data_IF_798188183752
#
_entry.id   IF_798188183752
#
_cell.length_a   1.000
_cell.length_b   1.000
_cell.length_c   1.000
_cell.angle_alpha   90.00
_cell.angle_beta   90.00
_cell.angle_gamma   90.00
#
_symmetry.space_group_name_H-M   'P 1'
#
loop_
_entity.id
_entity.type
_entity.pdbx_description
1 polymer ?
#
# COMPACT_ATOMS: atom_id res chain seq x y z
N UNK A 1 1.75 23.25 -8.62
CA UNK A 1 0.85 22.92 -7.81
C UNK A 1 2.07 21.17 -7.40
N UNK A 2 2.36 21.11 -6.31
CA UNK A 2 3.34 20.12 -6.02
C UNK A 2 2.65 18.66 -5.31
N UNK A 3 2.92 17.29 -5.70
CA UNK A 3 2.14 16.13 -5.20
C UNK A 3 3.14 15.18 -5.40
N UNK A 4 3.19 14.35 -4.51
CA UNK A 4 3.83 13.02 -5.00
C UNK A 4 3.64 12.02 -5.64
N UNK A 5 4.65 11.88 -6.50
CA UNK A 5 4.00 11.25 -7.55
C UNK A 5 4.63 9.87 -8.11
N UNK A 6 5.51 9.70 -7.32
CA UNK A 6 6.45 8.32 -7.00
C UNK A 6 6.95 7.80 -5.88
N UNK A 7 6.59 7.11 -5.26
CA UNK A 7 7.08 6.10 -4.30
C UNK A 7 7.86 4.80 -5.00
N UNK A 8 9.01 4.45 -4.35
CA UNK A 8 9.46 3.22 -4.82
C UNK A 8 9.79 2.54 -3.28
N UNK A 9 9.45 0.80 -3.72
CA UNK A 9 9.82 0.52 -1.90
C UNK A 9 10.86 -0.61 -2.52
N UNK A 10 11.64 -1.09 -1.51
CA UNK A 10 12.82 -2.20 -1.82
C UNK A 10 11.50 -3.54 -1.03
N UNK A 11 11.70 -4.15 -1.91
CA UNK A 11 10.86 -5.44 -1.07
C UNK A 11 12.25 -6.86 -1.28
N UNK A 12 12.08 -7.82 -0.32
CA UNK A 12 12.39 -8.91 0.31
C UNK A 12 11.89 -10.21 -1.09
N UNK A 13 10.96 -10.09 -1.27
CA UNK A 13 9.95 -10.64 -2.93
C UNK A 13 9.33 -9.44 -2.66
N UNK A 14 9.54 -9.26 -4.19
CA UNK A 14 8.26 -8.73 -4.51
C UNK A 14 7.10 -9.40 -5.06
N UNK A 15 7.26 -10.71 -5.20
CA UNK A 15 5.84 -11.16 -5.62
C UNK A 15 4.73 -11.57 -4.17
N UNK A 16 5.38 -11.59 -3.11
CA UNK A 16 4.72 -11.45 -1.95
C UNK A 16 3.96 -9.99 -1.86
N UNK A 17 4.97 -8.97 -1.85
CA UNK A 17 4.59 -7.40 -1.54
C UNK A 17 3.33 -7.23 -2.32
N UNK A 18 3.93 -7.65 -3.76
CA UNK A 18 2.74 -7.36 -5.07
C UNK A 18 1.46 -7.90 -4.48
N UNK A 19 1.44 -9.16 -4.02
CA UNK A 19 0.07 -10.23 -3.71
C UNK A 19 -0.68 -8.94 -2.08
N UNK A 20 0.16 -8.68 -1.51
CA UNK A 20 -0.26 -7.58 -0.44
C UNK A 20 -0.32 -6.48 -0.63
N UNK A 21 -0.47 -5.63 -1.63
CA UNK A 21 -0.38 -3.98 -2.53
C UNK A 21 -1.57 -4.72 -3.13
N UNK A 22 -1.84 -5.80 -4.07
CA UNK A 22 -3.01 -5.74 -4.73
C UNK A 22 -4.79 -6.32 -3.76
N UNK A 23 -4.20 -6.59 -2.57
CA UNK A 23 -5.34 -6.81 -1.50
C UNK A 23 -6.05 -5.36 -1.25
N UNK A 24 -5.01 -4.38 -1.63
CA UNK A 24 -5.87 -2.76 -1.63
C UNK A 24 -6.50 -2.80 -2.73
N UNK A 25 -6.33 -3.35 -3.70
CA UNK A 25 -6.91 -2.69 -4.79
C UNK A 25 -5.96 -1.89 -5.72
N UNK A 26 -4.96 -2.23 -5.67
CA UNK A 26 -3.70 -1.58 -6.60
C UNK A 26 -3.81 -2.83 -7.86
N UNK A 27 -3.05 -2.20 -8.57
CA UNK A 27 -3.29 -3.12 -9.86
C UNK A 27 -1.79 -2.77 -10.23
N UNK A 28 -0.57 -3.96 -10.56
CA UNK A 28 0.65 -3.81 -11.12
C UNK A 28 0.68 -4.26 -12.51
N UNK A 29 1.87 -3.67 -12.90
CA UNK A 29 2.40 -4.32 -14.26
C UNK A 29 3.70 -4.61 -14.17
N UNK A 30 4.29 -5.53 -14.37
CA UNK A 30 5.65 -6.14 -14.41
C UNK A 30 6.29 -5.56 -15.58
N UNK A 31 7.46 -5.66 -15.04
CA UNK A 31 8.49 -3.91 -16.19
C UNK A 31 9.86 -4.65 -15.88
N UNK A 32 10.82 -4.71 -16.89
CA UNK A 32 12.21 -4.93 -17.15
C UNK A 32 12.74 -4.24 -17.81
N UNK A 33 13.58 -3.04 -17.66
CA UNK A 33 14.42 -2.26 -18.60
C UNK A 33 15.87 -2.88 -19.01
N UNK A 34 15.74 -2.95 -20.22
CA UNK A 34 17.25 -3.57 -20.23
C UNK A 34 18.01 -4.37 -19.32
N UNK A 35 19.11 -4.35 -18.48
CA UNK A 35 19.51 -5.44 -17.92
C UNK A 35 18.97 -5.27 -16.22
N UNK A 36 18.05 -4.43 -16.28
CA UNK A 36 17.54 -4.40 -15.04
C UNK A 36 16.80 -4.86 -14.09
N UNK A 37 16.35 -4.89 -12.92
CA UNK A 37 16.00 -6.18 -12.25
C UNK A 37 14.22 -6.40 -12.67
N UNK A 38 13.60 -7.18 -12.53
CA UNK A 38 12.13 -7.24 -12.92
C UNK A 38 11.39 -6.40 -11.67
N UNK A 39 10.63 -5.56 -11.57
CA UNK A 39 9.83 -5.00 -10.87
C UNK A 39 8.73 -4.48 -11.06
N UNK A 40 7.44 -4.24 -10.75
CA UNK A 40 6.23 -4.11 -10.87
C UNK A 40 6.41 -2.68 -10.26
N UNK A 41 5.01 -1.89 -11.48
CA UNK A 41 4.77 -1.03 -11.39
C UNK A 41 2.96 -0.66 -11.04
N UNK A 42 2.95 -0.02 -10.02
CA UNK A 42 0.98 0.62 -10.09
C UNK A 42 1.00 1.92 -10.77
N UNK A 43 0.19 1.91 -11.83
CA UNK A 43 0.61 3.78 -12.11
C UNK A 43 -1.13 3.71 -11.99
N UNK A 44 -1.46 5.07 -11.47
CA UNK A 44 -2.56 5.86 -11.60
C UNK A 44 -2.39 7.16 -12.25
N UNK A 45 -3.69 8.09 -12.30
CA UNK A 45 -3.62 9.68 -12.54
C UNK A 45 -2.76 10.42 -11.65
N UNK A 46 -2.38 9.94 -10.33
CA UNK A 46 -1.69 10.78 -9.35
C UNK A 46 -0.16 10.51 -9.35
N UNK A 47 0.00 9.29 -9.80
CA UNK A 47 1.91 8.75 -9.82
C UNK A 47 1.81 7.53 -9.42
N UNK A 48 3.14 7.08 -9.82
CA UNK A 48 3.42 5.37 -9.64
C UNK A 48 3.61 4.68 -8.07
N UNK A 49 3.44 3.78 -7.61
CA UNK A 49 4.40 2.79 -6.92
C UNK A 49 4.52 1.80 -7.05
N UNK A 50 6.11 1.82 -7.49
CA UNK A 50 7.44 0.67 -7.52
C UNK A 50 7.31 -0.41 -7.14
N UNK A 51 7.37 -1.64 -6.91
CA UNK A 51 7.74 -2.50 -6.27
C UNK A 51 9.34 -3.24 -6.51
N UNK A 52 10.40 -2.59 -6.02
CA UNK A 52 11.96 -3.27 -6.96
C UNK A 52 12.38 -4.21 -5.39
N UNK A 53 13.09 -5.41 -6.56
CA UNK A 53 14.02 -6.25 -5.49
C UNK A 53 15.25 -5.51 -4.67
N UNK A 54 15.23 -6.24 -3.12
CA UNK A 54 16.11 -5.03 -2.64
C UNK A 54 17.07 -5.81 -3.10
N UNK A 55 18.66 -5.26 -2.67
CA UNK A 55 20.07 -5.79 -3.03
C UNK A 55 20.65 -6.50 -2.24
N UNK A 56 20.08 -6.38 -0.69
CA UNK A 56 20.57 -7.26 0.32
C UNK A 56 19.05 -7.21 1.90
N UNK A 57 18.99 -8.18 2.09
CA UNK A 57 17.74 -8.15 3.10
C UNK A 57 17.92 -7.31 4.28
N UNK A 58 17.09 -5.85 3.66
CA UNK A 58 16.76 -4.40 4.88
C UNK A 58 16.47 -4.76 5.90
N UNK A 59 17.24 -4.98 7.33
CA UNK A 59 16.69 -5.14 8.46
C UNK A 59 15.97 -3.50 8.76
N UNK A 60 14.24 -4.08 9.14
CA UNK A 60 13.84 -3.17 9.37
C UNK A 60 13.48 -1.72 8.47
N UNK A 61 12.55 -1.73 7.79
CA UNK A 61 12.16 -0.61 7.03
C UNK A 61 11.40 0.07 7.56
N UNK A 62 11.30 1.40 7.96
CA UNK A 62 10.48 1.56 8.68
C UNK A 62 9.71 3.28 8.00
N UNK A 63 9.66 2.80 6.76
CA UNK A 63 9.05 4.07 5.68
C UNK A 63 7.40 3.57 6.26
N UNK A 64 6.36 4.55 6.41
CA UNK A 64 5.29 4.36 6.49
C UNK A 64 4.75 4.55 5.37
N UNK A 65 3.44 3.71 4.79
CA UNK A 65 2.65 4.03 3.99
C UNK A 65 1.54 4.43 4.12
N UNK A 66 0.57 5.18 3.46
CA UNK A 66 -0.81 5.25 3.56
C UNK A 66 -1.73 5.74 2.92
N UNK A 67 -2.86 4.68 2.46
CA UNK A 67 -3.73 4.54 1.52
C UNK A 67 -5.06 5.12 2.43
N UNK A 68 -6.15 5.49 1.18
CA UNK A 68 -7.10 5.68 1.10
C UNK A 68 -8.09 4.77 1.17
N UNK A 69 -9.07 4.37 1.43
CA UNK A 69 -10.25 3.67 1.20
C UNK A 69 -11.85 3.77 1.23
N UNK A 70 -12.84 3.43 0.68
CA UNK A 70 -13.89 4.41 0.94
C UNK A 70 -14.62 3.06 1.69
N UNK A 71 -14.36 1.97 2.30
CA UNK A 71 -14.94 0.99 3.07
C UNK A 71 -13.44 0.18 3.88
N UNK A 72 -13.36 0.97 5.15
CA UNK A 72 -12.52 0.40 5.28
C UNK A 72 -12.20 -1.50 6.15
N UNK A 73 -14.06 -1.37 6.84
CA UNK A 73 -14.26 -2.76 7.23
C UNK A 73 -14.14 -3.42 6.37
N UNK A 74 -14.15 -3.57 4.96
CA UNK A 74 -14.31 -4.30 4.04
C UNK A 74 -12.70 -4.96 3.56
N UNK A 75 -11.83 -3.97 3.66
CA UNK A 75 -10.72 -4.27 3.44
C UNK A 75 -9.94 -4.70 4.63
N UNK A 76 -10.07 -4.27 5.94
CA UNK A 76 -10.03 -5.24 6.93
C UNK A 76 -10.09 -6.63 6.61
N UNK A 77 -11.12 -6.43 6.20
CA UNK A 77 -11.49 -8.46 6.28
C UNK A 77 -11.30 -8.85 5.29
N UNK A 78 -10.42 -8.47 3.64
CA UNK A 78 -10.60 -9.13 2.81
C UNK A 78 -8.53 -8.88 3.03
N UNK A 79 -7.96 -8.38 4.11
CA UNK A 79 -6.50 -8.42 4.12
C UNK A 79 -6.65 -9.69 5.32
N UNK A 80 -7.96 -9.78 6.38
CA UNK A 80 -7.49 -10.82 7.11
C UNK A 80 -7.62 -12.28 6.22
N UNK A 81 -8.53 -12.48 5.56
CA UNK A 81 -8.93 -13.25 4.86
C UNK A 81 -7.91 -13.79 3.94
N UNK A 82 -6.86 -13.17 3.58
CA UNK A 82 -5.87 -13.12 2.66
C UNK A 82 -4.82 -13.90 3.85
N UNK A 83 -4.51 -13.62 4.89
CA UNK A 83 -3.46 -13.89 5.63
C UNK A 83 -3.14 -13.32 6.38
N UNK A 84 -3.55 -12.26 6.17
CA UNK A 84 -2.40 -11.08 6.70
C UNK A 84 -3.38 -10.76 8.58
N UNK A 85 -3.23 -9.66 9.01
CA UNK A 85 -3.29 -9.67 10.62
C UNK A 85 -3.54 -7.93 10.67
N UNK A 86 -4.30 -7.26 10.63
CA UNK A 86 -4.91 -5.57 10.24
C UNK A 86 -5.33 -5.94 11.66
N UNK A 87 -4.95 -4.87 12.15
CA UNK A 87 -5.16 -3.93 13.80
C UNK A 87 -6.79 -3.91 13.38
N UNK A 88 -7.55 -3.87 14.47
CA UNK A 88 -8.86 -3.32 14.76
C UNK A 88 -9.16 -2.11 14.19
N UNK A 89 -9.79 -1.14 13.42
CA UNK A 89 -9.82 0.45 13.29
C UNK A 89 -10.43 0.78 14.47
N UNK A 90 -9.59 2.41 14.36
CA UNK A 90 -9.77 3.15 15.50
C UNK A 90 -9.81 4.34 15.12
N UNK A 91 -10.49 5.29 15.59
CA UNK A 91 -10.59 6.83 15.66
C UNK A 91 -9.63 7.72 16.23
N UNK A 92 -9.66 7.84 14.96
CA UNK A 92 -7.79 9.29 15.46
C UNK A 92 -7.98 10.99 15.14
N UNK A 93 -7.45 11.73 15.89
CA UNK A 93 -8.19 13.35 15.76
C UNK A 93 -7.74 12.98 13.76
N UNK A 94 -7.40 12.72 12.98
CA UNK A 94 -7.08 13.12 11.14
C UNK A 94 -8.23 11.53 10.68
N UNK A 95 -8.83 11.18 11.36
CA UNK A 95 -9.99 10.44 10.87
C UNK A 95 -9.86 9.23 11.20
N UNK A 96 -10.67 7.89 10.55
CA UNK A 96 -11.21 6.48 10.87
C UNK A 96 -9.96 6.00 10.24
N UNK A 97 -9.09 4.64 10.89
CA UNK A 97 -8.15 4.64 10.51
C UNK A 97 -8.04 2.99 10.49
N UNK A 98 -7.16 2.03 10.38
CA UNK A 98 -6.38 1.03 10.52
C UNK A 98 -5.02 0.86 10.03
N UNK A 99 -3.90 -0.59 10.69
CA UNK A 99 -2.78 -0.61 10.60
C UNK A 99 -2.86 -2.05 10.42
N UNK A 100 -1.90 -2.47 8.75
CA UNK A 100 -1.24 -3.76 9.16
C UNK A 100 0.31 -3.61 8.62
N UNK A 101 0.69 -4.74 8.62
CA UNK A 101 1.86 -5.15 8.14
C UNK A 101 2.17 -5.32 6.88
N UNK A 102 3.10 -4.80 5.99
CA UNK A 102 3.53 -5.54 4.62
C UNK A 102 4.42 -6.74 5.41
N UNK A 103 4.85 -7.56 3.35
CA UNK A 103 6.01 -8.25 3.54
C UNK A 103 6.72 -7.99 4.55
N UNK A 104 7.49 -6.54 4.02
CA UNK A 104 8.84 -6.26 5.11
C UNK A 104 8.60 -5.81 6.02
N UNK A 105 6.93 -5.54 6.97
CA UNK A 105 6.71 -5.02 8.11
C UNK A 105 7.07 -3.58 8.31
N UNK A 106 6.92 -3.28 7.09
CA UNK A 106 6.22 -1.55 7.05
C UNK A 106 4.76 -1.40 7.57
N UNK A 107 4.65 -0.22 7.53
CA UNK A 107 3.77 0.44 8.68
C UNK A 107 2.48 0.77 7.85
N UNK A 108 1.54 0.28 7.02
CA UNK A 108 0.64 0.62 6.19
C UNK A 108 -0.69 0.90 7.07
N UNK A 109 -0.82 2.15 6.85
CA UNK A 109 -2.17 2.59 7.31
C UNK A 109 -3.31 2.83 6.15
N UNK A 110 -4.54 2.72 6.85
CA UNK A 110 -5.30 2.79 5.35
C UNK A 110 -6.48 3.49 6.42
N UNK A 111 -7.01 4.88 5.77
CA UNK A 111 -7.56 6.19 6.07
C UNK A 111 -9.29 5.95 5.40
N UNK A 112 -10.33 5.76 5.96
CA UNK A 112 -11.18 5.88 5.76
C UNK A 112 -11.15 7.06 4.77
N UNK A 113 -11.94 7.26 3.35
CA UNK A 113 -11.94 8.27 2.69
C UNK A 113 -13.30 8.71 3.18
N UNK A 114 -13.29 10.00 2.80
CA UNK A 114 -14.22 10.91 2.98
C UNK A 114 -15.17 10.66 1.53
N UNK A 115 -16.62 10.40 1.67
CA UNK A 115 -17.42 10.64 0.31
C UNK A 115 -17.72 11.82 -0.23
N UNK A 116 -17.33 12.24 -1.10
CA UNK A 116 -17.77 13.71 -1.86
C UNK A 116 -19.79 13.64 -1.56
N UNK A 117 -20.40 13.15 -1.44
CA UNK A 117 -21.57 13.67 -0.95
C UNK A 117 -22.13 13.78 0.85
N UNK A 118 -20.37 13.47 1.47
CA UNK A 118 -20.70 13.70 2.69
C UNK A 118 -20.27 15.15 3.01
N UNK A 119 -19.10 15.77 1.90
CA UNK A 119 -18.88 16.96 2.12
C UNK A 119 -19.84 18.42 1.65
N UNK A 120 -20.92 17.75 1.24
CA UNK A 120 -21.76 18.48 0.91
C UNK A 120 -22.98 18.77 1.57
N UNK A 121 -23.33 18.37 2.35
CA UNK A 121 -24.18 18.33 3.47
C UNK A 121 -24.10 19.18 4.84
#
# INVERSE_FOLDING_TARGET
>A
MKHLNLLVLRCRDIEASRRFYEVLDLRFEAHAHGDGPRHYACEDERGVLELYPAATPAAGDKTGVGFASPDIEAMSARLAAAGFQPQPPRVNPWGRTFVVRDPDDRRVEIKEAIQPEQENS
#
